data_IF_205810931571
#
_entry.id   IF_205810931571
#
_cell.length_a   1.000
_cell.length_b   1.000
_cell.length_c   1.000
_cell.angle_alpha   90.00
_cell.angle_beta   90.00
_cell.angle_gamma   90.00
#
_symmetry.space_group_name_H-M   'P 1'
#
loop_
_entity.id
_entity.type
_entity.pdbx_description
1 polymer ?
#
# COMPACT_ATOMS: atom_id res chain seq x y z
N UNK A 1 0.69 30.30 -16.34
CA UNK A 1 1.29 29.01 -16.58
C UNK A 1 2.50 28.31 -16.37
N UNK A 2 3.33 28.28 -16.30
CA UNK A 2 4.79 27.76 -16.24
C UNK A 2 5.21 27.97 -14.63
N UNK A 3 4.56 28.33 -13.88
CA UNK A 3 4.69 28.84 -12.31
C UNK A 3 4.30 27.64 -11.38
N UNK A 4 3.48 26.96 -12.51
CA UNK A 4 2.63 25.45 -11.47
C UNK A 4 3.17 24.38 -12.22
N UNK A 5 4.25 24.51 -12.97
CA UNK A 5 4.97 23.29 -13.77
C UNK A 5 5.74 22.31 -12.82
N UNK A 6 6.32 23.62 -11.74
CA UNK A 6 6.93 22.89 -10.92
C UNK A 6 7.00 24.20 -9.43
N UNK A 7 7.59 23.35 -8.58
CA UNK A 7 7.28 23.57 -6.78
C UNK A 7 8.26 24.51 -6.38
N UNK A 8 8.95 24.84 -7.70
CA UNK A 8 9.69 26.62 -7.42
C UNK A 8 11.34 25.93 -7.00
N UNK A 9 12.29 27.33 -6.92
CA UNK A 9 13.94 27.23 -7.01
C UNK A 9 14.02 26.56 -5.13
N UNK A 10 13.07 27.06 -4.14
CA UNK A 10 13.26 27.08 -3.09
C UNK A 10 12.81 25.25 -2.27
N UNK A 11 12.35 24.30 -3.91
CA UNK A 11 12.60 23.22 -3.69
C UNK A 11 12.56 22.10 -5.19
N UNK A 12 13.91 23.19 -5.42
CA UNK A 12 14.85 22.15 -6.26
C UNK A 12 13.94 21.91 -7.88
N UNK A 13 13.18 22.67 -8.16
CA UNK A 13 12.25 23.09 -9.01
C UNK A 13 11.91 21.07 -9.35
N UNK A 14 10.94 20.61 -7.97
CA UNK A 14 10.53 19.62 -8.14
C UNK A 14 9.47 19.95 -9.08
N UNK A 15 9.08 18.76 -10.24
CA UNK A 15 8.27 18.38 -11.36
C UNK A 15 6.87 18.29 -10.69
N UNK A 16 5.94 19.03 -11.34
CA UNK A 16 4.41 18.75 -10.46
C UNK A 16 3.92 16.89 -10.87
N UNK A 17 3.93 16.00 -10.30
CA UNK A 17 3.69 14.97 -10.63
C UNK A 17 2.58 14.66 -11.58
N UNK A 18 2.87 13.53 -12.61
CA UNK A 18 1.63 12.97 -13.24
C UNK A 18 0.77 11.74 -12.51
N UNK A 19 -0.31 11.96 -12.52
CA UNK A 19 -1.16 11.00 -11.77
C UNK A 19 -1.43 9.93 -12.63
N UNK A 20 -0.32 8.76 -12.14
CA UNK A 20 -1.07 7.44 -13.00
C UNK A 20 -1.35 7.08 -12.65
N UNK A 21 -2.10 5.78 -13.40
CA UNK A 21 -3.02 4.62 -12.28
C UNK A 21 -1.97 3.58 -11.84
N UNK A 22 -0.90 3.65 -11.58
CA UNK A 22 0.47 3.15 -10.70
C UNK A 22 0.59 3.61 -9.90
N UNK A 23 0.78 5.09 -10.04
CA UNK A 23 0.91 6.10 -8.53
C UNK A 23 0.15 6.32 -7.80
N UNK A 24 -1.20 6.10 -8.17
CA UNK A 24 -2.40 5.79 -7.53
C UNK A 24 -2.68 5.18 -6.62
N UNK A 25 -2.23 3.41 -7.11
CA UNK A 25 -2.29 2.41 -6.55
C UNK A 25 -1.40 2.86 -5.06
N UNK A 26 -0.08 2.96 -5.87
CA UNK A 26 1.38 3.19 -4.60
C UNK A 26 0.94 4.15 -3.61
N UNK A 27 -0.06 5.30 -3.95
CA UNK A 27 -0.38 6.17 -2.48
C UNK A 27 -1.37 5.51 -2.15
N UNK A 28 -2.29 4.63 -2.42
CA UNK A 28 -3.09 4.10 -1.76
C UNK A 28 -2.89 3.09 -0.70
N UNK A 29 -1.91 2.43 -1.08
CA UNK A 29 -0.46 1.66 -0.19
C UNK A 29 -0.24 2.49 0.82
N UNK A 30 0.44 3.43 0.74
CA UNK A 30 1.32 4.78 1.97
C UNK A 30 0.55 5.39 2.51
N UNK A 31 -1.33 5.53 2.00
CA UNK A 31 -2.09 5.49 2.81
C UNK A 31 -2.56 4.68 4.17
N UNK A 32 -2.87 3.46 3.31
CA UNK A 32 -3.17 2.62 4.32
C UNK A 32 -1.74 1.86 4.89
N UNK A 33 -0.45 2.28 5.23
CA UNK A 33 0.42 1.03 5.61
C UNK A 33 0.01 1.34 7.20
N UNK A 34 -0.77 2.00 8.22
CA UNK A 34 -1.06 1.55 9.29
C UNK A 34 -2.07 0.10 9.11
N UNK A 35 -2.20 -0.86 8.14
CA UNK A 35 -2.78 -1.95 8.03
C UNK A 35 -2.30 -2.58 7.55
N UNK A 36 -0.97 -3.02 7.09
CA UNK A 36 -0.10 -3.41 5.96
C UNK A 36 0.53 -4.48 6.98
N UNK A 37 0.87 -3.44 8.47
CA UNK A 37 1.86 -4.62 9.32
C UNK A 37 1.24 -4.19 10.48
N UNK A 38 0.27 -5.31 11.30
CA UNK A 38 -0.09 -5.30 12.83
C UNK A 38 1.22 -4.70 13.85
N UNK A 39 2.22 -5.23 13.91
CA UNK A 39 3.25 -4.23 14.71
C UNK A 39 3.27 -3.53 14.63
N UNK A 40 3.78 -2.55 13.17
CA UNK A 40 3.89 -0.68 12.88
C UNK A 40 2.61 0.08 12.89
N UNK A 41 3.16 0.74 14.01
CA UNK A 41 2.07 1.64 14.24
C UNK A 41 2.59 3.43 13.46
N UNK A 42 1.85 3.87 12.38
CA UNK A 42 2.27 4.94 12.26
C UNK A 42 1.62 5.65 12.96
N UNK A 43 1.97 7.21 12.40
CA UNK A 43 1.08 8.98 12.53
C UNK A 43 0.13 8.84 11.20
N UNK A 44 -0.99 8.99 11.91
CA UNK A 44 -2.15 9.09 10.85
C UNK A 44 -1.77 10.53 9.48
N UNK A 45 -2.11 9.86 8.85
CA UNK A 45 -2.05 11.32 7.79
C UNK A 45 -3.59 10.94 7.28
N UNK A 46 -4.45 12.21 7.10
CA UNK A 46 -5.70 12.94 6.49
C UNK A 46 -5.97 12.96 4.98
N UNK A 47 -4.71 13.12 4.14
CA UNK A 47 -5.12 13.30 2.89
C UNK A 47 -5.51 12.42 2.10
N UNK A 48 -6.24 12.51 1.22
CA UNK A 48 -6.97 11.77 0.53
C UNK A 48 -6.24 11.73 -0.90
N UNK A 49 -5.87 12.65 -1.81
CA UNK A 49 -5.29 12.64 -2.71
C UNK A 49 -3.64 12.83 -2.87
N UNK A 50 -2.66 12.11 -3.75
CA UNK A 50 -1.32 12.27 -3.84
C UNK A 50 -0.72 13.52 -3.44
N UNK A 51 0.10 14.19 -3.07
CA UNK A 51 0.40 15.52 -3.36
C UNK A 51 0.98 16.01 -4.47
N UNK A 52 0.54 17.77 -4.86
CA UNK A 52 0.33 17.75 -6.46
C UNK A 52 2.10 17.76 -7.20
N UNK A 53 3.28 17.68 -5.81
CA UNK A 53 4.41 17.67 -6.61
C UNK A 53 5.02 16.56 -5.68
N UNK A 54 5.42 15.20 -6.26
CA UNK A 54 5.89 14.32 -6.04
C UNK A 54 6.71 13.42 -6.85
N UNK A 55 7.73 12.62 -6.63
CA UNK A 55 8.29 11.84 -7.08
C UNK A 55 9.03 10.25 -6.84
N UNK A 56 8.65 9.31 -7.67
CA UNK A 56 9.13 8.07 -7.36
C UNK A 56 10.40 8.10 -7.61
N UNK A 57 11.36 7.13 -6.27
CA UNK A 57 12.64 7.18 -6.60
C UNK A 57 12.83 5.70 -5.75
N UNK A 58 14.25 5.10 -6.01
CA UNK A 58 14.34 4.24 -5.94
C UNK A 58 15.71 4.71 -4.91
N UNK A 59 15.87 3.34 -4.00
CA UNK A 59 17.02 3.36 -2.81
C UNK A 59 18.38 3.25 -3.64
N UNK A 60 19.53 3.88 -3.52
CA UNK A 60 20.79 3.41 -3.58
C UNK A 60 21.15 3.12 -2.14
N UNK A 61 21.52 1.35 -2.46
CA UNK A 61 21.88 0.98 -0.89
C UNK A 61 23.80 1.62 -0.52
N UNK A 62 23.89 1.86 0.50
CA UNK A 62 25.24 2.01 0.72
C UNK A 62 25.92 1.42 0.92
N UNK A 63 27.91 1.50 0.38
CA UNK A 63 28.66 0.79 0.47
C UNK A 63 28.83 -0.39 1.87
N UNK A 64 28.34 0.03 3.40
CA UNK A 64 29.11 -0.69 4.01
C UNK A 64 28.19 -1.76 4.81
N UNK A 65 26.92 -2.10 4.02
CA UNK A 65 26.07 -3.51 4.63
C UNK A 65 25.68 -3.82 2.90
N UNK A 66 26.64 -5.04 3.06
CA UNK A 66 26.41 -5.60 1.53
C UNK A 66 25.32 -6.91 1.80
N UNK A 67 25.15 -7.54 3.14
CA UNK A 67 24.21 -8.99 3.47
C UNK A 67 23.17 -8.65 3.60
N UNK A 68 22.38 -7.41 5.08
CA UNK A 68 21.34 -7.19 5.68
C UNK A 68 20.00 -6.40 5.06
N UNK A 69 20.83 -5.21 4.46
CA UNK A 69 20.04 -4.26 4.01
C UNK A 69 19.66 -4.13 2.24
N UNK A 70 20.71 -5.14 1.60
CA UNK A 70 20.33 -5.14 0.32
C UNK A 70 19.31 -6.11 -0.06
N UNK A 71 18.57 -5.77 -0.72
CA UNK A 71 17.54 -6.35 -1.36
C UNK A 71 18.05 -7.25 -2.74
N UNK A 72 18.24 -8.73 -3.06
CA UNK A 72 18.74 -9.27 -4.33
C UNK A 72 17.94 -9.07 -5.50
N UNK A 73 18.29 -9.11 -7.00
CA UNK A 73 17.86 -9.00 -8.10
C UNK A 73 16.72 -9.30 -8.10
N UNK A 74 15.77 -10.04 -7.71
CA UNK A 74 14.25 -10.99 -7.57
C UNK A 74 13.51 -10.22 -7.26
N UNK A 75 14.14 -9.98 -5.79
CA UNK A 75 13.21 -9.12 -4.60
C UNK A 75 12.71 -7.66 -5.64
N UNK A 76 13.74 -6.96 -6.07
CA UNK A 76 13.60 -5.98 -6.97
C UNK A 76 12.48 -5.95 -8.13
N UNK A 77 11.50 -4.93 -7.21
CA UNK A 77 10.25 -4.82 -8.33
C UNK A 77 10.18 -3.27 -8.82
N UNK A 78 9.43 -2.75 -9.36
CA UNK A 78 9.50 -2.13 -10.29
C UNK A 78 8.04 -0.72 -9.31
N UNK A 79 6.92 -1.29 -8.70
CA UNK A 79 6.47 -0.65 -8.09
C UNK A 79 6.16 -1.37 -6.53
N UNK A 80 5.74 -0.34 -5.57
CA UNK A 80 5.25 -0.72 -4.18
C UNK A 80 4.60 -1.80 -4.19
N UNK A 81 3.23 -1.88 -4.71
CA UNK A 81 2.74 -2.92 -5.16
C UNK A 81 3.24 -4.08 -5.27
N UNK A 82 4.09 -4.35 -6.25
CA UNK A 82 4.79 -5.34 -6.53
C UNK A 82 5.43 -6.21 -5.90
N UNK A 83 6.67 -5.45 -4.96
CA UNK A 83 7.40 -5.59 -3.82
C UNK A 83 6.28 -6.55 -2.76
N UNK A 84 5.42 -5.67 -2.64
CA UNK A 84 4.54 -6.42 -1.73
C UNK A 84 3.70 -7.70 -1.86
N UNK A 85 2.95 -7.76 -3.19
CA UNK A 85 2.92 -8.83 -3.28
C UNK A 85 3.75 -9.94 -4.20
N UNK A 86 4.96 -9.44 -3.81
CA UNK A 86 5.75 -10.54 -3.85
C UNK A 86 6.23 -11.41 -2.49
N UNK A 87 5.92 -11.10 -1.59
CA UNK A 87 6.00 -11.34 -0.05
C UNK A 87 5.30 -12.10 0.00
N UNK A 88 5.06 -13.53 0.19
CA UNK A 88 4.34 -14.60 0.54
C UNK A 88 3.74 -14.83 1.68
N UNK A 89 4.31 -14.31 2.85
CA UNK A 89 3.81 -14.20 4.28
C UNK A 89 2.79 -13.08 4.20
N UNK A 90 3.03 -11.82 4.05
CA UNK A 90 1.98 -10.69 3.80
C UNK A 90 0.44 -11.03 3.04
N UNK A 91 1.19 -11.69 2.01
CA UNK A 91 -0.30 -12.24 1.51
C UNK A 91 -0.88 -13.52 1.70
N UNK A 92 -0.50 -14.23 2.63
CA UNK A 92 -1.18 -15.14 3.73
C UNK A 92 -2.02 -14.57 4.53
N UNK A 93 -1.44 -13.49 5.69
CA UNK A 93 -2.12 -12.97 6.59
C UNK A 93 -3.32 -11.88 6.04
N UNK A 94 -2.87 -11.35 4.66
CA UNK A 94 -3.84 -10.53 4.36
C UNK A 94 -5.29 -11.62 3.73
N UNK A 95 -4.73 -12.90 3.07
CA UNK A 95 -5.81 -13.28 2.92
C UNK A 95 -6.66 -13.86 3.93
N UNK A 96 -6.31 -14.28 5.27
CA UNK A 96 -6.62 -14.42 6.11
C UNK A 96 -7.79 -14.29 7.26
N UNK A 97 -6.96 -12.64 7.01
CA UNK A 97 -7.51 -11.63 7.63
C UNK A 97 -8.32 -11.06 6.58
N UNK A 98 -9.04 -11.15 5.68
CA UNK A 98 -9.77 -11.18 4.59
C UNK A 98 -11.18 -11.89 4.82
N UNK A 99 -10.61 -13.26 4.90
CA UNK A 99 -11.65 -14.37 5.18
C UNK A 99 -12.57 -14.12 6.39
N UNK A 100 -11.63 -13.89 8.01
CA UNK A 100 -12.24 -13.51 9.04
C UNK A 100 -13.27 -12.63 8.72
N UNK A 101 -12.85 -10.96 8.17
CA UNK A 101 -14.00 -10.18 7.79
C UNK A 101 -15.25 -10.61 7.45
N UNK A 102 -14.78 -11.20 6.47
CA UNK A 102 -15.80 -11.14 5.46
C UNK A 102 -16.72 -12.95 6.14
N UNK A 103 -16.63 -13.76 6.81
CA UNK A 103 -17.32 -14.01 7.92
C UNK A 103 -17.59 -12.90 8.80
N UNK A 104 -17.36 -12.34 9.48
CA UNK A 104 -17.85 -11.21 10.49
C UNK A 104 -18.67 -10.62 9.73
N UNK A 105 -18.32 -10.10 8.50
CA UNK A 105 -19.71 -9.51 7.70
C UNK A 105 -21.09 -10.30 7.09
N UNK A 106 -20.52 -11.48 6.88
CA UNK A 106 -21.51 -12.59 6.28
C UNK A 106 -22.51 -12.85 7.57
N UNK A 107 -22.27 -12.38 8.94
CA UNK A 107 -23.62 -12.48 10.14
C UNK A 107 -24.27 -11.69 9.95
N UNK A 108 -25.64 -12.06 9.68
CA UNK A 108 -26.91 -11.62 10.02
C UNK A 108 -27.34 -11.03 8.68
N UNK A 109 -26.55 -11.46 7.30
CA UNK A 109 -27.07 -11.25 6.38
C UNK A 109 -28.36 -12.18 6.22
N UNK A 110 -28.89 -12.50 4.98
CA UNK A 110 -30.11 -13.17 4.44
C UNK A 110 -29.55 -14.43 4.54
N UNK A 111 -28.65 -14.26 3.75
CA UNK A 111 -27.83 -16.35 3.74
C UNK A 111 -27.60 -16.98 4.95
N UNK A 112 -27.34 -16.29 5.77
CA UNK A 112 -26.78 -16.54 6.79
C UNK A 112 -27.89 -16.83 7.85
N UNK A 113 -28.90 -15.93 8.15
CA UNK A 113 -30.58 -16.20 8.26
C UNK A 113 -31.10 -17.57 8.08
N UNK A 114 -30.50 -17.93 6.61
CA UNK A 114 -31.43 -18.56 6.08
C UNK A 114 -30.50 -20.01 6.25
N UNK A 115 -29.51 -20.09 6.32
CA UNK A 115 -28.67 -21.38 6.72
C UNK A 115 -28.55 -21.40 8.11
N UNK A 116 -28.97 -20.74 9.30
CA UNK A 116 -29.33 -21.16 10.31
C UNK A 116 -31.00 -21.51 10.90
N UNK A 117 -31.67 -21.15 9.75
CA UNK A 117 -32.87 -21.96 9.94
C UNK A 117 -33.18 -23.25 9.19
N UNK A 118 -32.13 -23.76 8.05
CA UNK A 118 -31.91 -24.64 7.44
C UNK A 118 -31.33 -25.82 8.46
N UNK A 119 -30.42 -25.49 9.46
CA UNK A 119 -29.90 -26.52 10.11
C UNK A 119 -30.55 -26.38 11.73
N UNK A 120 -31.69 -25.38 11.78
CA UNK A 120 -32.49 -25.86 12.61
C UNK A 120 -33.95 -26.83 12.40
N UNK A 121 -33.96 -27.34 11.18
CA UNK A 121 -34.98 -28.25 10.75
C UNK A 121 -34.08 -29.30 10.90
#
# INVERSE_FOLDING_TARGET
>A
QERQKTSGKSWFDMPKAKVTPELERDWQIIQMRSVLDPKRHYRKDKRKAPPTYCQVGTIIEGATEFYSARMTRRERKQTILEEFLHDNSRRDYFRDRYRELQKERAKGTKAWRREQRSGRK
#
